data_IF_157307147058
#
_entry.id   IF_157307147058
#
_cell.length_a   1.000
_cell.length_b   1.000
_cell.length_c   1.000
_cell.angle_alpha   90.00
_cell.angle_beta   90.00
_cell.angle_gamma   90.00
#
_symmetry.space_group_name_H-M   'P 1'
#
loop_
_entity.id
_entity.type
_entity.pdbx_description
1 polymer ?
#
# COMPACT_ATOMS: atom_id res chain seq x y z
N UNK A 1 -4.95 -10.67 -46.46
CA UNK A 1 -4.92 -11.17 -45.36
C UNK A 1 -3.56 -10.91 -44.43
N UNK A 2 -2.14 -10.99 -45.02
CA UNK A 2 -1.28 -10.69 -44.27
C UNK A 2 -1.32 -9.49 -43.61
N UNK A 3 -1.42 -8.33 -44.29
CA UNK A 3 -1.42 -6.79 -43.68
C UNK A 3 -2.75 -6.44 -42.89
N UNK A 4 -3.32 -6.99 -42.57
CA UNK A 4 -4.38 -7.11 -41.68
C UNK A 4 -4.41 -7.85 -39.77
N UNK A 5 -3.77 -9.04 -40.47
CA UNK A 5 -2.76 -9.90 -39.30
C UNK A 5 -1.65 -8.95 -38.28
N UNK A 6 -0.81 -8.52 -39.27
CA UNK A 6 0.15 -7.52 -38.58
C UNK A 6 -0.34 -5.94 -38.34
N UNK A 7 -1.26 -5.33 -38.43
CA UNK A 7 -2.61 -3.98 -38.11
C UNK A 7 -2.97 -4.35 -36.54
N UNK A 8 -3.10 -5.77 -36.60
CA UNK A 8 -3.82 -5.77 -35.63
C UNK A 8 -2.56 -6.64 -34.09
N UNK A 9 -1.67 -7.03 -34.51
CA UNK A 9 -0.58 -6.92 -33.95
C UNK A 9 0.00 -6.17 -33.17
N UNK A 10 0.15 -4.82 -34.30
CA UNK A 10 0.56 -3.25 -33.48
C UNK A 10 -0.64 -2.56 -33.15
N UNK A 11 -1.69 -3.07 -33.10
CA UNK A 11 -2.68 -2.62 -32.30
C UNK A 11 -2.77 -3.49 -31.28
N UNK A 12 -2.86 -4.89 -30.79
CA UNK A 12 -2.55 -5.38 -29.48
C UNK A 12 -0.99 -4.88 -28.61
N UNK A 13 0.26 -4.35 -29.38
CA UNK A 13 1.34 -4.13 -28.98
C UNK A 13 1.02 -2.71 -28.21
N UNK A 14 0.36 -1.77 -29.32
CA UNK A 14 0.36 -0.21 -28.92
C UNK A 14 -0.79 -0.14 -27.65
N UNK A 15 -1.89 -1.07 -27.63
CA UNK A 15 -2.78 -1.25 -26.44
C UNK A 15 -2.21 -2.21 -24.78
N UNK A 16 -1.16 -2.46 -25.13
CA UNK A 16 -0.46 -3.49 -24.05
C UNK A 16 0.15 -2.61 -23.20
N UNK A 17 0.57 -1.08 -23.23
CA UNK A 17 1.52 -0.06 -22.86
C UNK A 17 0.97 1.03 -21.70
N UNK A 18 -1.13 1.04 -21.94
CA UNK A 18 -1.32 1.51 -21.31
C UNK A 18 -2.06 0.89 -19.75
N UNK A 19 -1.33 -0.16 -19.53
CA UNK A 19 -2.03 -0.78 -17.70
C UNK A 19 -1.01 -0.01 -16.27
N UNK A 20 -2.28 1.10 -16.74
CA UNK A 20 -1.56 1.81 -15.40
C UNK A 20 -1.81 1.26 -14.13
N UNK A 21 -0.56 1.51 -12.97
CA UNK A 21 -0.77 0.45 -11.86
C UNK A 21 -1.68 0.23 -11.17
N UNK A 22 -1.92 -1.07 -10.94
CA UNK A 22 -3.48 -1.56 -10.25
C UNK A 22 -3.48 -1.04 -8.23
N UNK A 23 -2.28 -0.60 -8.26
CA UNK A 23 -2.27 -0.23 -6.52
C UNK A 23 -2.10 0.79 -6.26
N UNK A 24 -2.93 0.98 -5.16
CA UNK A 24 -2.67 2.42 -4.64
C UNK A 24 -2.26 2.44 -3.10
N UNK A 25 -1.57 2.89 -2.90
CA UNK A 25 -1.10 3.45 -0.92
C UNK A 25 -1.69 4.70 -0.67
N UNK A 26 -2.48 5.29 -0.21
CA UNK A 26 -3.38 5.91 0.11
C UNK A 26 -2.70 6.36 1.48
N UNK A 27 -2.14 8.02 2.38
CA UNK A 27 -1.57 8.41 2.74
C UNK A 27 -2.73 9.89 3.14
N UNK A 28 -3.29 9.87 4.39
CA UNK A 28 -4.40 10.99 4.56
C UNK A 28 -3.52 10.94 6.06
N UNK A 29 -3.74 12.37 6.31
CA UNK A 29 -2.98 13.45 7.56
C UNK A 29 -4.13 14.56 7.53
N UNK A 30 -5.12 14.55 8.52
CA UNK A 30 -5.80 15.87 9.22
C UNK A 30 -5.06 16.55 10.07
N UNK A 31 -4.35 17.86 10.18
CA UNK A 31 -3.69 18.29 10.98
C UNK A 31 -5.18 19.70 11.37
N UNK A 32 -5.13 19.77 12.51
CA UNK A 32 -6.38 20.87 13.12
C UNK A 32 -5.27 21.88 13.42
N UNK A 33 -5.81 23.44 14.12
CA UNK A 33 -4.53 24.12 14.44
C UNK A 33 -4.09 23.66 16.09
N UNK A 34 -5.19 23.18 16.99
CA UNK A 34 -4.51 22.45 17.99
C UNK A 34 -2.93 21.86 17.56
N UNK A 35 -3.17 21.36 16.60
CA UNK A 35 -1.88 19.92 16.67
C UNK A 35 -2.35 18.54 16.48
N UNK A 36 -3.78 18.48 17.20
CA UNK A 36 -4.17 17.25 16.90
C UNK A 36 -4.64 16.59 15.62
N UNK A 37 -5.29 15.46 15.08
CA UNK A 37 -5.48 15.35 14.41
C UNK A 37 -5.83 13.52 13.53
N UNK A 38 -5.88 13.20 12.19
CA UNK A 38 -5.57 11.71 12.31
C UNK A 38 -5.20 11.55 11.25
N UNK A 39 -4.95 10.35 11.24
CA UNK A 39 -4.02 9.82 10.05
C UNK A 39 -4.17 8.31 9.56
N UNK A 40 -4.23 8.15 8.09
CA UNK A 40 -4.73 7.28 7.45
C UNK A 40 -3.94 6.32 6.59
N UNK A 41 -3.48 5.35 6.69
CA UNK A 41 -2.42 4.49 5.74
C UNK A 41 -3.64 3.21 5.40
N UNK A 42 -4.09 2.97 3.95
CA UNK A 42 -4.66 2.56 3.09
C UNK A 42 -3.84 1.89 1.88
N UNK A 43 -3.61 0.67 1.66
CA UNK A 43 -3.39 0.05 0.67
C UNK A 43 -4.46 -0.67 0.12
N UNK A 44 -5.14 0.09 -1.09
CA UNK A 44 -5.87 -0.20 -2.07
C UNK A 44 -5.44 -1.05 -3.37
N UNK A 45 -6.00 -2.28 -3.16
CA UNK A 45 -5.48 -3.30 -4.47
C UNK A 45 -6.61 -3.87 -4.85
N UNK A 46 -7.98 -2.71 -5.01
CA UNK A 46 -8.97 -3.11 -5.52
C UNK A 46 -9.61 -3.24 -6.87
N UNK A 47 -8.16 -2.93 -7.74
CA UNK A 47 -8.00 -2.83 -9.71
C UNK A 47 -7.41 -4.11 -9.31
N UNK A 48 -6.64 -4.90 -8.49
CA UNK A 48 -5.92 -6.31 -8.96
C UNK A 48 -6.97 -7.31 -8.80
N UNK A 49 -8.05 -6.53 -7.80
CA UNK A 49 -9.77 -7.71 -7.71
C UNK A 49 -9.92 -8.06 -9.54
N UNK A 50 -10.03 -6.84 -10.02
CA UNK A 50 -10.22 -7.06 -11.51
C UNK A 50 -9.34 -7.74 -12.84
N UNK A 51 -8.22 -7.76 -12.32
CA UNK A 51 -7.14 -8.40 -13.39
C UNK A 51 -7.06 -9.78 -13.05
N UNK A 52 -7.08 -9.94 -11.59
CA UNK A 52 -7.48 -11.67 -10.99
C UNK A 52 -8.38 -12.50 -11.32
N UNK A 53 -9.39 -11.73 -11.70
CA UNK A 53 -11.01 -12.27 -11.83
C UNK A 53 -10.70 -12.14 -13.64
N UNK A 54 -10.53 -11.06 -14.43
CA UNK A 54 -10.54 -11.42 -16.06
C UNK A 54 -9.44 -12.62 -15.97
N UNK A 55 -8.16 -12.95 -15.23
CA UNK A 55 -7.03 -13.75 -15.63
C UNK A 55 -8.19 -15.56 -15.26
N UNK A 56 -8.76 -15.57 -14.09
CA UNK A 56 -9.31 -16.26 -13.98
C UNK A 56 -10.46 -16.60 -15.03
N UNK A 57 -11.35 -16.13 -15.74
CA UNK A 57 -12.08 -15.58 -16.90
C UNK A 57 -11.77 -16.24 -18.21
N UNK A 58 -10.19 -15.90 -18.01
CA UNK A 58 -9.48 -16.25 -19.37
C UNK A 58 -9.18 -17.50 -20.02
N UNK A 59 -8.68 -18.47 -18.71
CA UNK A 59 -7.83 -19.39 -18.59
C UNK A 59 -9.17 -20.85 -18.59
N UNK A 60 -9.91 -20.57 -19.11
CA UNK A 60 -10.95 -22.11 -18.95
C UNK A 60 -10.47 -23.19 -19.11
N UNK A 61 -9.19 -23.27 -20.52
CA UNK A 61 -8.92 -24.77 -20.83
C UNK A 61 -7.72 -25.59 -21.66
N UNK A 62 -6.34 -24.83 -20.50
CA UNK A 62 -5.03 -24.86 -21.12
C UNK A 62 -4.55 -25.82 -19.21
N UNK A 63 -5.08 -27.06 -19.27
CA UNK A 63 -3.98 -27.80 -18.29
C UNK A 63 -3.75 -27.58 -17.14
N UNK A 64 -4.54 -28.38 -16.15
CA UNK A 64 -3.77 -28.25 -14.74
C UNK A 64 -2.80 -27.23 -13.99
N UNK A 65 -3.22 -25.73 -14.29
CA UNK A 65 -2.80 -25.24 -13.08
C UNK A 65 -3.62 -25.22 -12.10
N UNK A 66 -3.79 -26.19 -11.36
CA UNK A 66 -4.58 -26.34 -10.15
C UNK A 66 -3.90 -25.22 -9.46
N UNK A 67 -4.21 -24.10 -9.50
CA UNK A 67 -4.69 -23.49 -8.46
C UNK A 67 -5.47 -24.16 -7.40
N UNK A 68 -4.49 -25.19 -6.63
CA UNK A 68 -5.12 -26.11 -6.08
C UNK A 68 -5.36 -24.91 -4.67
N UNK A 69 -6.58 -24.97 -4.16
CA UNK A 69 -7.02 -24.63 -3.18
C UNK A 69 -6.39 -24.91 -2.00
N UNK A 70 -5.10 -24.80 -1.75
CA UNK A 70 -4.02 -25.97 -0.80
C UNK A 70 -2.58 -25.34 -0.60
N UNK A 71 -2.63 -23.80 -0.54
CA UNK A 71 -1.39 -22.75 -0.37
C UNK A 71 -1.70 -21.45 -0.66
N UNK A 72 -2.61 -20.77 -1.49
CA UNK A 72 -2.37 -19.33 -1.59
C UNK A 72 -3.30 -18.79 -1.09
N UNK A 73 -3.73 -18.90 0.04
CA UNK A 73 -4.33 -17.99 0.97
C UNK A 73 -3.35 -17.27 1.68
N UNK A 74 -2.26 -17.52 1.65
CA UNK A 74 -1.06 -17.05 2.64
C UNK A 74 -0.19 -15.36 2.45
N UNK A 75 -0.31 -15.36 0.97
CA UNK A 75 0.38 -13.24 0.84
C UNK A 75 -0.59 -12.57 1.30
N UNK A 76 -1.51 -12.52 1.05
CA UNK A 76 -2.89 -11.64 1.26
C UNK A 76 -3.49 -11.45 2.49
N UNK A 77 -3.23 -12.97 3.44
CA UNK A 77 -3.99 -12.96 4.57
C UNK A 77 -2.30 -12.03 5.33
N UNK A 78 -1.29 -12.59 5.13
CA UNK A 78 -0.18 -12.33 5.72
C UNK A 78 0.52 -10.62 5.54
N UNK A 79 -0.16 -9.91 4.44
CA UNK A 79 0.08 -8.77 4.84
C UNK A 79 -1.15 -7.86 5.40
N UNK A 80 -2.48 -8.26 5.27
CA UNK A 80 -3.28 -8.20 6.64
C UNK A 80 -3.29 -8.51 7.92
N UNK A 81 -2.18 -9.82 8.20
CA UNK A 81 -1.50 -9.43 9.34
C UNK A 81 -0.72 -8.97 10.18
N UNK A 82 0.12 -8.75 9.02
CA UNK A 82 1.10 -7.47 9.35
C UNK A 82 1.01 -6.12 9.52
N UNK A 83 -0.58 -5.56 8.62
CA UNK A 83 -1.07 -4.42 9.01
C UNK A 83 -2.34 -4.27 10.47
N UNK A 84 -2.46 -5.91 10.89
CA UNK A 84 -3.15 -5.83 12.06
C UNK A 84 -2.24 -5.49 12.96
N UNK A 85 -1.20 -6.16 13.11
CA UNK A 85 0.34 -6.48 13.78
C UNK A 85 0.94 -4.56 14.30
N UNK A 86 0.84 -4.03 13.50
CA UNK A 86 0.99 -2.49 13.58
C UNK A 86 -0.09 -1.87 14.03
N UNK A 87 -1.04 -1.76 13.76
CA UNK A 87 -2.25 -1.73 14.26
C UNK A 87 -2.50 -1.84 15.93
N UNK A 88 -2.08 -3.14 16.70
CA UNK A 88 -2.23 -3.60 17.71
C UNK A 88 -1.00 -2.80 18.58
N UNK A 89 -0.21 -2.60 17.84
CA UNK A 89 1.20 -2.02 18.96
C UNK A 89 1.10 -0.30 18.97
N UNK A 90 0.28 0.41 17.62
CA UNK A 90 -0.36 1.81 18.00
C UNK A 90 -1.37 2.22 18.94
N UNK A 91 -2.09 1.15 19.23
CA UNK A 91 -3.13 1.21 20.20
C UNK A 91 -2.16 1.35 21.57
N UNK A 92 -0.97 1.10 21.81
CA UNK A 92 -0.08 0.74 23.24
C UNK A 92 0.08 2.36 23.20
N UNK A 93 0.14 3.42 22.49
CA UNK A 93 0.90 4.73 21.91
C UNK A 93 0.37 5.64 23.05
N UNK A 94 1.17 6.40 23.74
CA UNK A 94 0.54 7.83 24.44
C UNK A 94 0.09 8.85 23.54
N UNK A 95 -1.28 9.07 23.44
CA UNK A 95 -1.64 10.26 22.49
C UNK A 95 -1.69 9.57 21.28
N UNK A 96 -2.19 8.43 21.22
CA UNK A 96 -2.78 7.58 19.89
C UNK A 96 -4.36 6.83 20.49
N UNK A 97 -4.92 7.37 20.20
CA UNK A 97 -6.63 6.77 20.41
C UNK A 97 -7.30 6.64 18.83
N UNK A 98 -8.73 6.19 19.19
CA UNK A 98 -9.37 5.83 17.62
C UNK A 98 -8.65 4.80 16.93
N UNK A 99 -7.88 3.83 17.35
CA UNK A 99 -7.02 2.97 16.07
C UNK A 99 -8.03 1.82 15.51
N UNK A 100 -8.48 1.95 14.49
CA UNK A 100 -8.86 1.08 13.55
C UNK A 100 -7.99 0.22 12.86
N UNK A 101 -8.49 -0.62 12.63
CA UNK A 101 -7.59 -1.91 11.51
C UNK A 101 -8.87 -1.67 10.22
N UNK A 102 -8.11 -1.68 8.92
CA UNK A 102 -8.79 -1.80 8.01
C UNK A 102 -8.21 -2.77 7.14
N UNK A 103 -8.99 -4.36 7.07
CA UNK A 103 -9.18 -5.49 6.90
C UNK A 103 -9.92 -5.69 5.96
N UNK A 104 -10.63 -4.89 4.74
CA UNK A 104 -11.51 -5.50 3.92
C UNK A 104 -10.63 -6.75 2.92
N UNK A 105 -11.01 -7.89 2.75
CA UNK A 105 -10.56 -9.03 2.00
C UNK A 105 -11.72 -8.92 1.01
N UNK A 106 -12.88 -8.30 0.83
CA UNK A 106 -13.63 -8.35 -0.35
C UNK A 106 -13.89 -7.25 -1.44
N UNK A 107 -13.25 -5.97 -0.97
CA UNK A 107 -12.62 -4.98 -1.29
C UNK A 107 -11.21 -4.67 -1.93
N UNK A 108 -10.47 -5.41 -1.37
CA UNK A 108 -8.91 -5.77 -1.24
C UNK A 108 -8.47 -4.42 -0.67
N UNK A 109 -8.97 -4.24 0.64
CA UNK A 109 -8.10 -3.02 1.00
C UNK A 109 -7.60 -3.32 2.96
N UNK A 110 -6.54 -3.05 2.55
CA UNK A 110 -5.87 -3.36 3.97
C UNK A 110 -5.39 -1.80 4.59
N UNK A 111 -5.29 -1.76 6.01
CA UNK A 111 -4.41 -0.36 6.65
C UNK A 111 -4.73 -0.73 7.77
N UNK A 112 -4.16 0.79 8.21
CA UNK A 112 -4.66 1.12 9.74
C UNK A 112 -5.08 3.00 9.35
N UNK A 113 -6.09 3.22 10.81
CA UNK A 113 -6.57 4.35 11.10
C UNK A 113 -5.94 4.89 12.39
N UNK A 114 -5.98 5.94 12.87
CA UNK A 114 -5.60 6.74 14.23
C UNK A 114 -6.08 8.12 14.35
N UNK A 115 -6.47 8.34 15.83
CA UNK A 115 -6.24 10.31 15.79
C UNK A 115 -4.71 10.27 16.58
N UNK A 116 -4.25 11.62 16.14
CA UNK A 116 -3.35 11.76 17.23
C UNK A 116 -3.66 13.27 18.23
N UNK A 117 -2.91 13.05 19.77
CA UNK A 117 -3.35 14.30 20.47
C UNK A 117 -2.60 15.38 19.87
N UNK A 118 -1.13 15.33 19.25
CA UNK A 118 -0.27 16.06 18.88
C UNK A 118 0.49 15.56 17.93
N UNK A 119 1.23 16.47 17.30
CA UNK A 119 2.05 15.95 16.09
C UNK A 119 3.59 14.99 16.66
N UNK A 120 3.98 15.50 18.14
CA UNK A 120 5.02 14.55 18.41
C UNK A 120 4.33 13.62 18.91
N UNK A 121 2.97 12.94 19.38
CA UNK A 121 2.32 11.94 19.31
C UNK A 121 2.56 11.15 17.77
N UNK A 122 2.32 11.77 16.66
CA UNK A 122 2.16 11.30 15.41
C UNK A 122 3.78 10.62 14.49
N UNK A 123 4.37 11.67 15.50
CA UNK A 123 6.32 11.07 15.12
C UNK A 123 6.60 9.78 15.44
N UNK A 124 5.91 9.83 17.20
CA UNK A 124 6.20 8.61 17.61
C UNK A 124 5.27 7.38 16.87
N UNK A 125 4.30 7.85 16.70
CA UNK A 125 3.47 6.53 16.09
C UNK A 125 4.25 6.22 14.56
N UNK A 126 4.55 7.19 13.64
CA UNK A 126 5.09 6.64 12.58
C UNK A 126 6.83 6.15 12.76
N UNK A 127 7.07 6.54 13.74
CA UNK A 127 8.76 6.07 14.37
C UNK A 127 8.58 4.39 14.05
N UNK A 128 7.46 4.04 15.26
CA UNK A 128 7.17 2.64 15.75
C UNK A 128 6.83 2.29 14.21
N UNK A 129 5.57 2.56 13.20
CA UNK A 129 5.35 2.15 11.97
C UNK A 129 7.24 1.58 11.14
N UNK A 130 7.48 2.20 11.39
CA UNK A 130 9.03 2.53 10.42
C UNK A 130 10.10 1.75 11.15
N UNK A 131 10.01 1.12 11.87
CA UNK A 131 10.89 0.72 13.43
C UNK A 131 12.13 -0.47 12.60
N UNK A 132 12.02 -1.36 11.68
CA UNK A 132 12.27 -2.81 11.16
C UNK A 132 12.59 -1.99 9.70
N UNK A 133 12.16 -0.93 9.19
CA UNK A 133 12.68 -0.55 7.76
C UNK A 133 13.29 0.27 7.76
N UNK A 134 13.76 1.12 8.60
CA UNK A 134 15.08 2.40 8.73
C UNK A 134 15.49 2.52 9.85
N UNK A 135 16.84 2.44 9.12
CA UNK A 135 17.75 2.61 10.18
C UNK A 135 17.78 3.74 10.89
N UNK A 136 17.05 3.78 11.83
CA UNK A 136 16.96 4.49 13.38
C UNK A 136 17.38 6.13 13.34
N UNK A 137 17.17 6.61 12.73
CA UNK A 137 17.90 8.00 12.26
C UNK A 137 16.63 9.08 11.83
N UNK A 138 15.47 9.01 11.67
CA UNK A 138 14.84 9.58 11.09
C UNK A 138 14.03 9.99 12.57
N UNK A 139 14.39 11.29 13.45
CA UNK A 139 13.68 11.14 14.49
C UNK A 139 12.22 12.36 14.52
N UNK A 140 12.08 13.08 13.57
CA UNK A 140 11.16 13.97 13.16
C UNK A 140 10.80 13.44 11.32
N UNK A 141 9.29 12.87 11.66
CA UNK A 141 8.60 13.21 10.32
C UNK A 141 8.19 14.71 9.78
N UNK A 142 6.89 14.69 10.89
CA UNK A 142 6.05 16.34 10.47
C UNK A 142 6.59 17.22 11.87
N UNK A 143 6.69 18.99 11.51
CA UNK A 143 6.60 19.77 12.23
C UNK A 143 5.73 20.37 12.30
N UNK A 144 5.16 20.48 13.37
CA UNK A 144 3.87 22.15 13.18
C UNK A 144 4.21 22.96 14.33
N UNK A 145 4.13 24.30 14.13
CA UNK A 145 4.71 25.36 14.68
C UNK A 145 3.91 26.65 14.55
N UNK A 146 2.91 26.44 15.40
CA UNK A 146 1.53 27.64 14.98
C UNK A 146 0.81 27.05 13.77
N UNK A 147 0.96 28.24 12.71
CA UNK A 147 0.36 27.89 11.70
C UNK A 147 0.94 27.90 10.27
N UNK A 148 2.26 26.83 10.51
CA UNK A 148 3.24 26.42 9.56
C UNK A 148 3.45 24.88 10.22
N UNK A 149 3.05 24.31 8.86
CA UNK A 149 3.00 22.97 8.91
C UNK A 149 4.47 22.90 8.02
N UNK A 150 5.58 21.64 8.18
CA UNK A 150 6.44 21.31 7.87
C UNK A 150 6.73 19.60 7.65
N UNK A 151 7.09 19.07 6.13
CA UNK A 151 7.18 17.54 6.49
C UNK A 151 8.91 17.84 6.73
N UNK A 152 9.06 16.94 7.69
CA UNK A 152 10.73 17.44 7.57
C UNK A 152 11.62 16.30 7.08
N UNK A 153 11.15 15.33 6.91
CA UNK A 153 11.71 14.03 6.33
C UNK A 153 10.98 13.20 5.07
N UNK A 154 11.14 13.69 3.95
CA UNK A 154 10.57 13.06 2.90
C UNK A 154 11.30 11.82 2.65
N UNK A 155 11.33 11.13 3.24
CA UNK A 155 11.61 9.56 3.62
C UNK A 155 10.70 8.69 2.42
N UNK A 156 11.04 8.19 1.11
CA UNK A 156 9.94 8.07 0.42
C UNK A 156 9.43 6.62 1.01
N UNK A 157 8.30 6.89 1.81
CA UNK A 157 7.64 6.20 2.17
C UNK A 157 6.74 4.97 0.87
N UNK A 158 6.59 5.42 0.24
CA UNK A 158 6.38 4.36 -1.01
C UNK A 158 7.48 3.95 -1.68
N UNK A 159 8.98 4.37 -2.33
CA UNK A 159 9.53 3.91 -2.11
C UNK A 159 10.44 2.68 -1.25
N UNK A 160 10.39 2.78 -0.08
CA UNK A 160 11.00 2.11 1.02
C UNK A 160 9.76 0.83 1.10
N UNK A 161 8.27 1.07 0.80
CA UNK A 161 7.32 -0.08 0.75
C UNK A 161 7.53 -0.85 -0.35
N UNK A 162 7.63 -0.28 -1.30
CA UNK A 162 8.00 -0.86 -2.60
C UNK A 162 9.48 -1.63 -2.50
N UNK A 163 10.48 -1.18 -1.95
CA UNK A 163 11.52 -1.84 -1.69
C UNK A 163 11.50 -2.87 -0.65
N UNK A 164 10.57 -2.72 0.22
CA UNK A 164 10.54 -3.96 1.79
C UNK A 164 9.83 -5.00 0.78
N UNK A 165 8.63 -4.74 0.12
CA UNK A 165 8.08 -5.47 -0.60
C UNK A 165 9.00 -6.20 -1.92
N UNK A 166 9.94 -5.92 -3.07
CA UNK A 166 10.92 -6.52 -3.80
C UNK A 166 11.68 -7.35 -3.01
N UNK A 167 12.36 -6.71 -1.19
CA UNK A 167 13.17 -7.80 -0.51
C UNK A 167 12.91 -8.36 0.20
N UNK A 168 11.70 -9.06 1.06
CA UNK A 168 11.12 -9.85 1.31
C UNK A 168 10.87 -11.48 0.82
N UNK A 169 11.50 -11.20 -0.50
CA UNK A 169 10.90 -12.46 -1.31
C UNK A 169 12.01 -13.46 -1.73
N UNK A 170 13.09 -13.49 -1.02
CA UNK A 170 14.00 -14.80 -0.87
C UNK A 170 13.72 -16.12 -0.51
N UNK A 171 12.49 -16.04 -0.18
CA UNK A 171 12.11 -17.76 0.20
C UNK A 171 11.14 -18.29 -0.41
N UNK A 172 11.33 -19.38 -1.10
CA UNK A 172 10.38 -20.34 -1.89
C UNK A 172 9.52 -19.81 -2.43
N UNK A 173 8.93 -19.58 -3.79
CA UNK A 173 7.57 -19.30 -4.30
C UNK A 173 8.03 -19.73 -6.04
N UNK A 174 7.52 -19.93 -6.49
CA UNK A 174 7.62 -20.22 -7.88
C UNK A 174 7.83 -18.90 -8.86
N UNK A 175 8.69 -18.91 -9.73
CA UNK A 175 9.70 -17.98 -10.09
C UNK A 175 8.55 -17.14 -11.08
N UNK A 176 7.59 -17.46 -11.79
CA UNK A 176 6.08 -16.96 -12.40
C UNK A 176 5.58 -16.07 -11.81
N UNK A 177 5.04 -16.19 -10.36
CA UNK A 177 4.02 -15.80 -9.66
C UNK A 177 4.57 -14.54 -8.87
N UNK A 178 5.88 -14.86 -8.58
CA UNK A 178 7.22 -13.53 -8.05
C UNK A 178 7.36 -12.85 -8.99
N UNK A 179 7.36 -12.87 -10.44
CA UNK A 179 7.65 -11.85 -11.23
C UNK A 179 6.42 -11.39 -11.51
N UNK A 180 5.21 -11.69 -11.69
CA UNK A 180 3.72 -11.08 -11.78
C UNK A 180 3.76 -10.11 -10.34
N UNK A 181 4.31 -10.96 -8.78
CA UNK A 181 3.71 -9.62 -7.71
C UNK A 181 4.80 -8.77 -8.14
N UNK A 182 6.02 -8.86 -8.43
CA UNK A 182 6.83 -7.85 -8.72
C UNK A 182 6.33 -6.63 -9.43
N UNK A 183 5.49 -7.16 -11.11
CA UNK A 183 5.58 -6.02 -11.94
C UNK A 183 4.49 -5.06 -11.29
N UNK A 184 3.40 -5.63 -10.45
CA UNK A 184 2.25 -5.14 -9.77
C UNK A 184 2.96 -4.44 -8.82
N UNK A 185 4.38 -4.02 -8.26
CA UNK A 185 4.22 -3.51 -6.92
C UNK A 185 5.55 -2.80 -7.88
N UNK A 186 6.00 -2.71 -8.82
CA UNK A 186 6.83 -1.54 -9.80
C UNK A 186 6.00 -0.64 -9.91
N UNK A 187 4.64 -1.08 -10.37
CA UNK A 187 3.46 -0.12 -10.36
C UNK A 187 2.96 0.68 -9.99
N UNK A 188 2.93 0.51 -8.49
CA UNK A 188 2.58 1.33 -7.36
C UNK A 188 2.53 2.54 -7.47
N UNK A 189 1.69 3.07 -7.18
CA UNK A 189 1.14 4.57 -6.84
C UNK A 189 1.27 4.88 -5.24
N UNK A 190 2.19 6.25 -4.88
CA UNK A 190 1.42 6.47 -3.60
C UNK A 190 0.86 7.97 -3.60
N UNK A 191 0.12 8.52 -2.93
CA UNK A 191 -0.68 9.30 -2.88
C UNK A 191 -0.88 9.83 -1.42
N UNK A 192 -0.34 11.08 -0.96
CA UNK A 192 -0.41 11.66 0.36
C UNK A 192 -1.64 12.93 0.28
N UNK A 193 -2.53 12.84 0.78
CA UNK A 193 -3.50 13.90 1.09
C UNK A 193 -3.89 14.83 2.18
N UNK A 194 -3.23 15.96 2.82
CA UNK A 194 -2.87 16.79 3.53
C UNK A 194 -4.35 17.52 3.73
N UNK A 195 -4.97 17.26 5.04
CA UNK A 195 -6.23 18.39 5.21
C UNK A 195 -5.85 19.37 6.23
N UNK A 196 -6.33 20.42 6.04
CA UNK A 196 -6.33 21.41 7.03
C UNK A 196 -7.64 22.23 7.33
N UNK A 197 -8.53 21.86 7.93
CA UNK A 197 -9.94 22.08 8.23
C UNK A 197 -10.47 23.40 8.55
N UNK A 198 -9.19 23.70 9.35
CA UNK A 198 -9.38 24.79 10.46
C UNK A 198 -8.84 26.40 9.55
N UNK A 199 -8.10 26.04 8.51
CA UNK A 199 -7.41 26.72 7.75
C UNK A 199 -8.29 27.77 6.30
N UNK A 200 -9.03 28.68 7.16
CA UNK A 200 -9.63 29.66 6.22
C UNK A 200 -8.92 30.64 5.41
#
# INVERSE_FOLDING_TARGET
MKNFKNLLLAGLVMGSLTLTGCLHILEEVTFYNSGKGSYSMILDMSEVKGMIDMLKNMSPDSTDVEMEDDGQDNSMAQMGQELSGVAATLKNLEGITNVMEVNDTAAYKFGYTFEFANVAALNRALKVVNKDKYGSKVDEVFHFSGKKFERLNTGDMGAEIKKALSENEDEEGGDEAMDMMKMMFSEMSYKQVYHFPDRK
#
